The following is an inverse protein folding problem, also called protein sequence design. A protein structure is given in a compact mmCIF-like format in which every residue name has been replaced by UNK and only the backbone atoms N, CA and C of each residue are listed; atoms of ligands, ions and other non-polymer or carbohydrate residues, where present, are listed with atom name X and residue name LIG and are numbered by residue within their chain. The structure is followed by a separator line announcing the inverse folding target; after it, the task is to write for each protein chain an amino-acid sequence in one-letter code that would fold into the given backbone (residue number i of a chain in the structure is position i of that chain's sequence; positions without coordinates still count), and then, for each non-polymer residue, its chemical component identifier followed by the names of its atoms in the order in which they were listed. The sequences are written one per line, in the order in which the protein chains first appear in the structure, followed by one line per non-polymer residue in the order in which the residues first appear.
data_IF_993728300237
#
_entry.id   IF_993728300237
#
_cell.length_a   1.000
_cell.length_b   1.000
_cell.length_c   1.000
_cell.angle_alpha   90.00
_cell.angle_beta   90.00
_cell.angle_gamma   90.00
#
_symmetry.space_group_name_H-M   'P 1'
#
loop_
_entity.id
_entity.type
_entity.pdbx_description
1 polymer ?
2 polymer ?
3 water ?
#
loop_
_entity_poly.entity_id
_entity_poly.type
_entity_poly.pdbx_seq_one_letter_code
_entity_poly.pdbx_strand_id
2 'polyribonucleotide' 'CACACACAC' ?
#
# COMPACT_ATOMS: atom_id res chain seq x y z
N UNK A 1 14.07 -3.35 -2.20
CA UNK A 1 13.28 -3.60 -0.99
C UNK A 1 12.07 -2.69 -0.92
N UNK A 2 10.94 -3.23 -0.43
CA UNK A 2 9.72 -2.44 -0.24
C UNK A 2 9.58 -1.99 1.22
N UNK A 3 10.60 -1.29 1.67
CA UNK A 3 10.60 -0.69 3.00
C UNK A 3 10.38 0.81 2.97
N UNK A 4 10.29 1.41 1.77
CA UNK A 4 10.20 2.86 1.58
C UNK A 4 8.72 3.28 1.52
N UNK A 5 8.36 4.24 2.36
CA UNK A 5 6.99 4.72 2.47
C UNK A 5 6.80 6.06 1.76
N UNK A 6 5.60 6.24 1.23
CA UNK A 6 5.12 7.54 0.80
C UNK A 6 4.04 7.98 1.78
N UNK A 7 4.13 9.22 2.24
CA UNK A 7 3.20 9.76 3.21
C UNK A 7 2.51 10.92 2.52
N UNK A 8 1.28 10.69 2.08
CA UNK A 8 0.56 11.66 1.29
C UNK A 8 -0.46 12.44 2.11
N UNK A 9 -1.07 13.41 1.43
CA UNK A 9 -2.17 14.18 1.97
C UNK A 9 -1.76 14.91 3.24
N UNK A 10 -0.50 15.30 3.34
CA UNK A 10 -0.07 16.01 4.52
C UNK A 10 -0.57 17.46 4.48
N UNK A 11 -0.68 18.04 5.66
CA UNK A 11 -1.10 19.42 5.75
C UNK A 11 0.06 20.35 5.40
N UNK A 12 -0.27 21.61 5.13
CA UNK A 12 0.70 22.62 4.76
C UNK A 12 1.69 22.92 5.88
N UNK A 13 1.47 22.39 7.08
CA UNK A 13 2.40 22.61 8.19
C UNK A 13 2.84 21.32 8.89
N UNK A 14 2.62 20.16 8.29
CA UNK A 14 3.15 18.92 8.88
C UNK A 14 4.67 18.91 8.76
N UNK A 15 5.34 18.77 9.89
CA UNK A 15 6.79 18.72 9.92
C UNK A 15 7.29 17.38 10.38
N UNK A 16 8.59 17.14 10.25
CA UNK A 16 9.14 15.85 10.69
C UNK A 16 8.81 15.51 12.13
N UNK A 17 8.75 16.51 13.01
CA UNK A 17 8.30 16.26 14.37
C UNK A 17 6.90 15.66 14.38
N UNK A 18 6.01 16.16 13.53
CA UNK A 18 4.65 15.65 13.48
C UNK A 18 4.62 14.21 13.01
N UNK A 19 5.34 13.91 11.92
CA UNK A 19 5.41 12.54 11.43
C UNK A 19 6.06 11.61 12.44
N UNK A 20 7.17 12.04 13.05
CA UNK A 20 7.81 11.24 14.08
C UNK A 20 6.82 10.83 15.16
N UNK A 21 5.99 11.77 15.61
CA UNK A 21 4.99 11.48 16.65
C UNK A 21 3.96 10.46 16.17
N UNK A 22 3.51 10.60 14.92
CA UNK A 22 2.53 9.64 14.40
C UNK A 22 3.12 8.23 14.43
N UNK A 23 4.33 8.06 13.87
CA UNK A 23 4.93 6.73 13.82
C UNK A 23 5.35 6.24 15.20
N UNK A 24 5.74 7.16 16.09
CA UNK A 24 6.02 6.79 17.47
C UNK A 24 4.77 6.22 18.15
N UNK A 25 3.66 6.95 18.08
CA UNK A 25 2.43 6.49 18.73
C UNK A 25 1.92 5.19 18.12
N UNK A 26 2.07 5.02 16.81
CA UNK A 26 1.71 3.76 16.15
C UNK A 26 2.74 2.66 16.37
N UNK A 27 3.80 2.92 17.11
CA UNK A 27 4.87 1.95 17.37
C UNK A 27 5.44 1.38 16.06
N UNK A 28 5.65 2.25 15.08
CA UNK A 28 6.33 1.88 13.85
C UNK A 28 7.76 2.42 13.95
N UNK A 29 8.76 1.56 14.14
CA UNK A 29 10.14 2.04 14.01
C UNK A 29 10.37 2.54 12.58
N UNK A 30 11.15 3.60 12.47
CA UNK A 30 11.60 4.04 11.17
C UNK A 30 13.12 3.95 11.15
N UNK A 31 13.66 3.71 9.97
CA UNK A 31 15.07 3.40 9.81
C UNK A 31 15.88 4.57 9.31
N UNK A 32 15.24 5.72 9.10
CA UNK A 32 15.92 6.90 8.63
C UNK A 32 15.05 8.10 8.89
N UNK A 33 15.48 9.26 8.41
CA UNK A 33 14.73 10.48 8.70
C UNK A 33 13.51 10.65 7.79
N UNK A 34 12.54 11.40 8.29
CA UNK A 34 11.42 11.82 7.47
C UNK A 34 11.88 12.96 6.57
N UNK A 35 11.66 12.79 5.28
CA UNK A 35 11.89 13.84 4.28
C UNK A 35 10.54 14.43 3.92
N UNK A 36 10.23 15.61 4.45
CA UNK A 36 8.94 16.26 4.21
C UNK A 36 9.06 17.25 3.07
N UNK A 37 8.20 17.10 2.06
CA UNK A 37 8.12 18.03 0.96
C UNK A 37 6.92 18.95 1.12
N UNK A 38 6.16 19.18 0.04
CA UNK A 38 4.97 20.02 0.06
C UNK A 38 3.73 19.14 0.05
N UNK A 39 3.18 18.89 1.22
CA UNK A 39 1.99 18.06 1.32
C UNK A 39 2.26 16.58 1.27
N UNK A 40 3.53 16.17 1.31
CA UNK A 40 3.83 14.75 1.31
C UNK A 40 5.24 14.55 1.85
N UNK A 41 5.51 13.34 2.32
CA UNK A 41 6.80 13.05 2.89
C UNK A 41 7.22 11.64 2.50
N UNK A 42 8.42 11.27 2.90
CA UNK A 42 8.96 9.93 2.70
C UNK A 42 9.68 9.51 3.96
N UNK A 43 9.65 8.22 4.22
CA UNK A 43 10.43 7.64 5.29
C UNK A 43 10.68 6.18 4.95
N UNK A 44 11.79 5.66 5.45
CA UNK A 44 12.13 4.25 5.31
C UNK A 44 11.76 3.52 6.59
N UNK A 45 11.21 2.35 6.43
CA UNK A 45 11.04 1.49 7.58
C UNK A 45 12.19 0.50 7.63
N UNK A 46 12.44 -0.15 8.77
CA UNK A 46 13.56 -1.11 8.82
C UNK A 46 13.45 -2.26 7.81
N UNK A 47 12.25 -2.69 7.44
CA UNK A 47 12.09 -3.84 6.54
C UNK A 47 10.70 -3.79 5.93
N UNK A 48 10.38 -4.79 5.12
CA UNK A 48 9.10 -4.80 4.40
C UNK A 48 7.93 -5.02 5.35
N UNK A 49 8.11 -5.85 6.38
CA UNK A 49 7.04 -6.11 7.32
C UNK A 49 6.62 -4.88 8.07
N UNK A 50 7.58 -4.06 8.50
CA UNK A 50 7.26 -2.85 9.24
C UNK A 50 6.60 -1.81 8.33
N UNK A 51 7.03 -1.72 7.07
CA UNK A 51 6.41 -0.78 6.15
C UNK A 51 4.95 -1.13 5.94
N UNK A 52 4.67 -2.42 5.70
CA UNK A 52 3.29 -2.87 5.53
C UNK A 52 2.47 -2.61 6.78
N UNK A 53 3.04 -2.84 7.96
CA UNK A 53 2.35 -2.50 9.20
C UNK A 53 2.00 -1.02 9.25
N UNK A 54 2.91 -0.14 8.83
CA UNK A 54 2.59 1.28 8.82
C UNK A 54 1.46 1.58 7.85
N UNK A 55 1.50 0.95 6.67
CA UNK A 55 0.43 1.17 5.70
C UNK A 55 -0.90 0.70 6.26
N UNK A 56 -0.94 -0.52 6.79
CA UNK A 56 -2.21 -1.05 7.28
C UNK A 56 -2.67 -0.28 8.51
N UNK A 57 -1.75 0.19 9.34
CA UNK A 57 -2.13 0.90 10.56
C UNK A 57 -2.54 2.34 10.31
N UNK A 58 -1.93 3.01 9.35
CA UNK A 58 -2.06 4.45 9.22
C UNK A 58 -2.84 4.90 8.02
N UNK A 59 -2.75 4.18 6.89
CA UNK A 59 -3.22 4.71 5.62
C UNK A 59 -4.74 4.82 5.62
N UNK A 60 -5.23 6.05 5.56
CA UNK A 60 -6.65 6.31 5.57
C UNK A 60 -7.29 6.24 6.94
N UNK A 61 -6.50 5.97 7.99
CA UNK A 61 -7.02 5.88 9.34
C UNK A 61 -6.49 7.00 10.23
N UNK A 62 -5.18 7.25 10.20
CA UNK A 62 -4.58 8.24 11.07
C UNK A 62 -4.85 9.63 10.53
N UNK A 63 -5.25 10.54 11.42
CA UNK A 63 -5.51 11.92 11.05
C UNK A 63 -4.45 12.81 11.66
N UNK A 64 -3.74 13.54 10.81
CA UNK A 64 -2.75 14.50 11.24
C UNK A 64 -3.22 15.87 10.80
N UNK A 65 -3.23 16.83 11.74
CA UNK A 65 -3.70 18.19 11.51
C UNK A 65 -5.05 18.19 10.80
N UNK A 66 -5.94 17.31 11.25
CA UNK A 66 -7.25 17.25 10.66
C UNK A 66 -7.30 16.73 9.25
N UNK A 67 -6.26 16.01 8.80
CA UNK A 67 -6.23 15.36 7.49
C UNK A 67 -5.87 13.89 7.65
N UNK A 68 -6.65 12.97 7.07
CA UNK A 68 -6.22 11.57 7.01
C UNK A 68 -4.95 11.40 6.18
N UNK A 69 -3.96 10.74 6.77
CA UNK A 69 -2.71 10.49 6.06
C UNK A 69 -2.92 9.37 5.07
N UNK A 70 -2.32 9.49 3.88
CA UNK A 70 -2.05 8.32 3.05
C UNK A 70 -0.65 7.84 3.39
N UNK A 71 -0.52 6.54 3.58
CA UNK A 71 0.76 5.92 3.85
C UNK A 71 0.80 4.74 2.92
N UNK A 72 1.64 4.81 1.90
CA UNK A 72 1.69 3.76 0.90
C UNK A 72 3.14 3.47 0.60
N UNK A 73 3.38 2.33 -0.06
CA UNK A 73 4.70 2.03 -0.58
C UNK A 73 5.13 3.15 -1.50
N UNK A 74 6.32 3.67 -1.30
CA UNK A 74 6.83 4.65 -2.25
C UNK A 74 7.17 3.92 -3.53
N UNK A 75 6.53 4.31 -4.64
CA UNK A 75 6.78 3.70 -5.93
C UNK A 75 7.20 4.80 -6.90
N UNK A 76 8.39 4.76 -7.47
CA UNK A 76 8.72 5.72 -8.52
C UNK A 76 7.71 5.62 -9.67
N UNK A 77 7.25 6.78 -10.13
CA UNK A 77 6.26 6.81 -11.21
C UNK A 77 6.64 5.89 -12.36
N UNK A 78 7.91 5.92 -12.78
CA UNK A 78 8.30 5.08 -13.90
C UNK A 78 8.27 3.60 -13.56
N UNK A 79 8.04 3.23 -12.30
CA UNK A 79 7.95 1.85 -11.89
C UNK A 79 6.52 1.43 -11.58
N UNK A 80 5.54 2.26 -11.93
CA UNK A 80 4.13 1.89 -11.77
C UNK A 80 3.70 1.22 -13.07
N UNK A 81 3.87 -0.10 -13.12
CA UNK A 81 3.65 -0.80 -14.38
C UNK A 81 2.76 -2.00 -14.17
N UNK A 82 3.34 -3.17 -13.92
CA UNK A 82 2.54 -4.38 -13.94
C UNK A 82 2.09 -4.84 -12.57
N UNK A 83 2.58 -4.25 -11.50
CA UNK A 83 2.56 -4.90 -10.21
C UNK A 83 1.76 -4.05 -9.24
N UNK A 84 0.87 -4.74 -8.53
CA UNK A 84 0.02 -4.16 -7.51
C UNK A 84 0.18 -4.97 -6.24
N UNK A 85 -0.10 -4.30 -5.13
CA UNK A 85 -0.41 -4.97 -3.90
C UNK A 85 -1.90 -4.77 -3.60
N UNK A 86 -2.52 -5.80 -3.04
CA UNK A 86 -3.92 -5.79 -2.64
C UNK A 86 -3.98 -6.06 -1.15
N UNK A 87 -4.53 -5.12 -0.40
CA UNK A 87 -4.66 -5.24 1.05
C UNK A 87 -6.13 -5.29 1.41
N UNK A 88 -6.38 -5.60 2.69
CA UNK A 88 -7.72 -5.66 3.24
C UNK A 88 -8.53 -6.80 2.61
N UNK A 89 -7.83 -7.84 2.19
CA UNK A 89 -8.49 -9.04 1.65
C UNK A 89 -9.13 -9.81 2.80
N UNK A 90 -10.37 -10.25 2.65
CA UNK A 90 -11.05 -10.95 3.76
C UNK A 90 -10.24 -12.14 4.23
N UNK A 91 -10.16 -12.34 5.55
CA UNK A 91 -9.28 -13.40 6.09
C UNK A 91 -9.50 -14.78 5.49
N UNK A 92 -10.75 -15.17 5.26
CA UNK A 92 -10.99 -16.50 4.73
C UNK A 92 -11.62 -16.42 3.34
N UNK A 93 -10.95 -15.70 2.46
CA UNK A 93 -11.35 -15.61 1.06
C UNK A 93 -10.54 -16.63 0.26
N UNK A 94 -11.23 -17.53 -0.41
CA UNK A 94 -10.54 -18.60 -1.13
C UNK A 94 -9.81 -18.00 -2.31
N UNK A 95 -8.63 -18.57 -2.63
CA UNK A 95 -7.80 -18.03 -3.71
C UNK A 95 -8.57 -17.96 -5.02
N UNK A 96 -9.36 -19.00 -5.33
CA UNK A 96 -10.13 -19.06 -6.57
C UNK A 96 -11.07 -17.87 -6.70
N UNK A 97 -11.65 -17.43 -5.58
CA UNK A 97 -12.49 -16.26 -5.62
C UNK A 97 -11.68 -15.02 -5.95
N UNK A 98 -10.58 -14.82 -5.23
CA UNK A 98 -9.70 -13.70 -5.54
C UNK A 98 -9.21 -13.77 -6.98
N UNK A 99 -8.84 -14.97 -7.43
CA UNK A 99 -8.35 -15.13 -8.79
C UNK A 99 -9.42 -14.77 -9.81
N UNK A 100 -10.68 -15.11 -9.53
CA UNK A 100 -11.78 -14.81 -10.45
C UNK A 100 -12.07 -13.32 -10.54
N UNK A 101 -11.70 -12.55 -9.51
CA UNK A 101 -11.68 -11.10 -9.66
C UNK A 101 -10.47 -10.66 -10.47
N UNK A 102 -9.30 -11.22 -10.16
CA UNK A 102 -8.06 -10.78 -10.80
C UNK A 102 -8.10 -10.95 -12.31
N UNK A 103 -8.52 -12.13 -12.78
CA UNK A 103 -8.44 -12.40 -14.21
C UNK A 103 -9.45 -11.61 -15.00
N UNK A 104 -10.37 -10.90 -14.35
CA UNK A 104 -11.26 -10.04 -15.12
C UNK A 104 -10.56 -8.84 -15.72
N UNK A 105 -9.31 -8.55 -15.30
CA UNK A 105 -8.57 -7.40 -15.81
C UNK A 105 -7.27 -7.76 -16.51
N UNK A 106 -6.96 -9.03 -16.68
CA UNK A 106 -5.81 -9.37 -17.49
C UNK A 106 -5.31 -10.76 -17.14
N UNK A 107 -4.09 -11.04 -17.58
CA UNK A 107 -3.38 -12.26 -17.26
C UNK A 107 -2.53 -12.03 -16.02
N UNK A 108 -2.70 -12.87 -15.02
CA UNK A 108 -1.92 -12.79 -13.78
C UNK A 108 -0.65 -13.61 -13.99
N UNK A 109 0.51 -12.95 -14.05
CA UNK A 109 1.76 -13.69 -14.12
C UNK A 109 2.13 -14.27 -12.78
N UNK A 110 1.76 -13.61 -11.69
CA UNK A 110 2.06 -14.13 -10.37
C UNK A 110 1.18 -13.44 -9.34
N UNK A 111 0.74 -14.21 -8.36
CA UNK A 111 -0.04 -13.72 -7.23
C UNK A 111 0.58 -14.36 -6.00
N UNK A 112 1.30 -13.56 -5.19
CA UNK A 112 2.01 -14.06 -4.01
C UNK A 112 1.34 -13.52 -2.76
N UNK A 113 1.08 -14.41 -1.82
CA UNK A 113 0.65 -14.01 -0.50
C UNK A 113 1.80 -13.35 0.26
N UNK A 114 1.48 -12.31 1.02
CA UNK A 114 2.43 -11.61 1.86
C UNK A 114 2.02 -11.80 3.32
N UNK A 115 2.91 -12.38 4.12
CA UNK A 115 2.62 -12.58 5.53
C UNK A 115 2.32 -11.24 6.18
N UNK A 116 1.24 -11.20 6.96
CA UNK A 116 0.72 -9.98 7.53
C UNK A 116 0.36 -10.21 8.98
N UNK A 117 0.47 -9.15 9.78
CA UNK A 117 0.08 -9.26 11.18
C UNK A 117 -1.44 -9.25 11.32
N UNK A 118 -2.11 -8.45 10.49
CA UNK A 118 -3.55 -8.28 10.61
C UNK A 118 -4.27 -9.57 10.25
N UNK A 119 -5.60 -9.54 10.38
CA UNK A 119 -6.42 -10.66 9.99
C UNK A 119 -6.76 -10.64 8.51
N UNK A 120 -6.71 -9.48 7.88
CA UNK A 120 -6.84 -9.42 6.44
C UNK A 120 -5.59 -10.01 5.78
N UNK A 121 -5.76 -10.43 4.53
CA UNK A 121 -4.67 -10.97 3.74
C UNK A 121 -4.15 -9.92 2.78
N UNK A 122 -2.92 -10.12 2.30
CA UNK A 122 -2.24 -9.19 1.41
C UNK A 122 -1.62 -10.02 0.28
N UNK A 123 -1.82 -9.59 -0.95
CA UNK A 123 -1.17 -10.24 -2.07
C UNK A 123 -0.52 -9.21 -2.98
N UNK A 124 0.61 -9.63 -3.56
CA UNK A 124 1.27 -8.90 -4.63
C UNK A 124 0.90 -9.56 -5.94
N UNK A 125 0.36 -8.78 -6.87
CA UNK A 125 -0.11 -9.29 -8.14
C UNK A 125 0.76 -8.70 -9.24
N UNK A 126 1.18 -9.55 -10.16
CA UNK A 126 1.84 -9.10 -11.37
C UNK A 126 0.96 -9.44 -12.55
N UNK A 127 0.61 -8.41 -13.33
CA UNK A 127 -0.17 -8.57 -14.53
C UNK A 127 0.75 -8.65 -15.75
N UNK A 128 0.20 -9.14 -16.86
CA UNK A 128 1.00 -9.28 -18.08
C UNK A 128 1.45 -7.93 -18.61
N UNK A 129 0.58 -6.92 -18.53
CA UNK A 129 0.81 -5.63 -19.16
C UNK A 129 0.55 -4.49 -18.18
N UNK A 130 1.10 -3.32 -18.51
CA UNK A 130 0.81 -2.13 -17.74
C UNK A 130 -0.67 -1.80 -17.74
N UNK A 131 -1.34 -1.98 -18.88
CA UNK A 131 -2.76 -1.60 -18.99
C UNK A 131 -3.64 -2.46 -18.11
N UNK A 132 -3.41 -3.77 -18.12
CA UNK A 132 -4.17 -4.68 -17.27
C UNK A 132 -4.10 -4.27 -15.81
N UNK A 133 -2.89 -3.96 -15.32
CA UNK A 133 -2.75 -3.60 -13.91
C UNK A 133 -3.45 -2.29 -13.59
N UNK A 134 -3.46 -1.34 -14.53
CA UNK A 134 -4.13 -0.07 -14.26
C UNK A 134 -5.64 -0.26 -14.21
N UNK A 135 -6.16 -1.15 -15.04
CA UNK A 135 -7.58 -1.50 -14.97
C UNK A 135 -7.89 -2.26 -13.69
N UNK A 136 -7.06 -3.24 -13.34
CA UNK A 136 -7.22 -3.92 -12.05
C UNK A 136 -7.23 -2.92 -10.91
N UNK A 137 -6.25 -2.01 -10.88
CA UNK A 137 -6.14 -1.05 -9.78
C UNK A 137 -7.33 -0.11 -9.72
N UNK A 138 -7.79 0.41 -10.86
CA UNK A 138 -8.93 1.31 -10.82
C UNK A 138 -10.19 0.57 -10.36
N UNK A 139 -10.39 -0.67 -10.83
CA UNK A 139 -11.63 -1.40 -10.60
C UNK A 139 -11.64 -2.18 -9.29
N UNK A 140 -10.50 -2.69 -8.86
CA UNK A 140 -10.43 -3.47 -7.62
C UNK A 140 -10.27 -2.60 -6.40
N UNK A 141 -9.64 -1.44 -6.52
CA UNK A 141 -9.52 -0.51 -5.39
C UNK A 141 -10.90 0.00 -5.04
N UNK A 142 -11.30 -0.20 -3.78
CA UNK A 142 -12.64 0.11 -3.33
C UNK A 142 -13.65 -1.00 -3.47
N UNK A 143 -13.29 -2.15 -4.04
CA UNK A 143 -14.28 -3.20 -4.20
C UNK A 143 -14.60 -3.80 -2.85
N UNK A 144 -15.89 -3.93 -2.55
CA UNK A 144 -16.34 -4.38 -1.25
C UNK A 144 -16.70 -5.85 -1.35
N UNK A 145 -16.14 -6.63 -0.45
CA UNK A 145 -16.14 -8.08 -0.56
C UNK A 145 -16.17 -8.63 0.85
N UNK A 146 -17.23 -9.35 1.21
CA UNK A 146 -17.29 -10.10 2.47
C UNK A 146 -16.93 -9.20 3.65
N UNK A 147 -17.57 -8.04 3.72
CA UNK A 147 -17.41 -7.06 4.79
C UNK A 147 -16.09 -6.30 4.74
N UNK A 148 -15.31 -6.42 3.67
CA UNK A 148 -14.09 -5.65 3.59
C UNK A 148 -14.04 -4.91 2.26
N UNK A 149 -13.24 -3.85 2.22
CA UNK A 149 -13.04 -3.03 1.03
C UNK A 149 -11.59 -3.17 0.58
N UNK A 150 -11.39 -3.64 -0.66
CA UNK A 150 -10.05 -3.85 -1.15
C UNK A 150 -9.31 -2.53 -1.25
N UNK A 151 -8.04 -2.53 -0.83
CA UNK A 151 -7.12 -1.47 -1.17
C UNK A 151 -6.08 -2.02 -2.14
N UNK A 152 -5.92 -1.34 -3.26
CA UNK A 152 -5.03 -1.80 -4.31
C UNK A 152 -4.10 -0.65 -4.66
N UNK A 153 -2.80 -0.90 -4.65
CA UNK A 153 -1.79 0.11 -4.87
C UNK A 153 -0.69 -0.48 -5.74
N UNK A 154 0.03 0.39 -6.43
CA UNK A 154 1.18 -0.08 -7.17
C UNK A 154 2.26 -0.51 -6.19
N UNK A 155 3.07 -1.44 -6.63
CA UNK A 155 4.33 -1.71 -5.95
C UNK A 155 5.36 -1.54 -7.05
N UNK A 156 6.66 -1.44 -6.75
CA UNK A 156 7.62 -1.14 -7.81
C UNK A 156 7.70 -2.28 -8.82
N UNK A 157 7.63 -1.93 -10.10
CA UNK A 157 7.92 -2.86 -11.18
C UNK A 157 9.29 -2.50 -11.77
N UNK A 158 10.33 -3.14 -11.26
CA UNK A 158 11.71 -2.81 -11.63
C UNK A 158 12.20 -3.56 -12.86
N UNK A 159 11.44 -4.52 -13.36
CA UNK A 159 11.90 -5.37 -14.45
C UNK A 159 11.20 -5.08 -15.77
N UNK A 160 10.16 -4.25 -15.78
CA UNK A 160 9.46 -3.94 -17.02
C UNK A 160 10.08 -2.70 -17.67
#
# INVERSE_FOLDING_TARGET
SMNKLYIGNLSDHAGPADLESVFKDAKIPVAGPFLVKTGYAFVDCPDEGWALKAIEALSGKMELHGKPMEVEHSVPKRQRIRKLQIRNIPPHLQWEVLDSLLVQYGVVESCEQVNTDSETAVVNVTYSSKDQARQALDKLNGFQLENFTLKVAYIPDETAAQ
#
